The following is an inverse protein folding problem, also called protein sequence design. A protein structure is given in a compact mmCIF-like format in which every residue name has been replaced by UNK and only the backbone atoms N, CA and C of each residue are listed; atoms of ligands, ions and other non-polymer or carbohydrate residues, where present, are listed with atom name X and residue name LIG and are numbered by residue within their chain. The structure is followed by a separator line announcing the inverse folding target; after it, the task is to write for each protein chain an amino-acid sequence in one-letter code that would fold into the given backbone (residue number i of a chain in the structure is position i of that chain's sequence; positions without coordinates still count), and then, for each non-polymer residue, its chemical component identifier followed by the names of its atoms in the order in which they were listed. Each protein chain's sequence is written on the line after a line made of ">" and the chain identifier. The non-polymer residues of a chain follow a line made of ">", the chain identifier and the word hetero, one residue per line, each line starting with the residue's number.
data_IF_756910975138
#
_entry.id   IF_756910975138
#
_cell.length_a   1.000
_cell.length_b   1.000
_cell.length_c   1.000
_cell.angle_alpha   90.00
_cell.angle_beta   90.00
_cell.angle_gamma   90.00
#
_symmetry.space_group_name_H-M   'P 1'
#
loop_
_entity.id
_entity.type
_entity.pdbx_description
1 polymer ?
#
# COMPACT_ATOMS: atom_id res chain seq x y z
N UNK A 1 43.21 50.83 18.02
CA UNK A 1 42.63 50.26 17.04
C UNK A 1 41.64 50.92 16.31
N UNK A 2 41.57 51.41 16.54
CA UNK A 2 40.06 52.57 15.85
C UNK A 2 40.02 53.07 14.24
N UNK A 3 41.48 52.92 13.19
CA UNK A 3 41.62 53.87 12.53
C UNK A 3 41.74 53.11 11.46
N UNK A 4 41.94 51.48 11.40
CA UNK A 4 42.23 50.74 10.67
C UNK A 4 41.52 49.91 10.16
N UNK A 5 40.48 49.85 10.17
CA UNK A 5 39.05 49.15 10.26
C UNK A 5 38.06 50.34 8.97
N UNK A 6 38.07 51.03 9.21
CA UNK A 6 37.31 52.22 8.41
C UNK A 6 38.07 51.99 7.45
N UNK A 7 39.12 52.34 7.00
CA UNK A 7 40.35 52.17 5.69
C UNK A 7 40.20 50.96 4.87
N UNK A 8 39.76 50.12 5.40
CA UNK A 8 39.67 48.84 4.63
C UNK A 8 38.07 48.24 4.31
N UNK A 9 38.42 48.39 2.88
CA UNK A 9 37.09 47.72 2.35
C UNK A 9 36.16 46.31 2.65
N UNK A 10 37.40 45.50 2.45
CA UNK A 10 37.18 44.28 2.94
C UNK A 10 37.89 43.62 4.22
N UNK A 11 37.71 42.88 4.56
CA UNK A 11 38.22 42.48 6.03
C UNK A 11 37.99 40.50 6.20
N UNK A 12 39.43 39.49 5.98
CA UNK A 12 38.99 38.43 5.92
C UNK A 12 39.98 37.83 7.24
N UNK A 13 39.14 37.50 8.27
CA UNK A 13 39.47 36.56 9.32
C UNK A 13 40.15 35.61 8.99
N UNK A 14 41.46 35.10 9.49
CA UNK A 14 41.55 33.46 9.36
C UNK A 14 41.87 33.09 10.91
N UNK A 15 41.41 31.99 11.54
CA UNK A 15 41.47 31.32 12.96
C UNK A 15 41.49 30.24 12.92
N UNK A 16 42.28 29.96 14.07
CA UNK A 16 42.20 28.28 14.35
C UNK A 16 41.23 27.89 15.39
N UNK A 17 40.53 26.53 14.96
CA UNK A 17 39.63 26.08 15.49
C UNK A 17 39.82 24.53 16.08
N UNK A 18 39.91 24.10 17.36
CA UNK A 18 39.98 23.22 17.92
C UNK A 18 38.75 22.57 18.42
N UNK A 19 38.80 21.66 17.72
CA UNK A 19 37.77 20.55 17.73
C UNK A 19 37.75 19.44 17.78
N UNK A 20 37.51 18.56 18.77
CA UNK A 20 37.60 17.11 18.71
C UNK A 20 38.77 16.34 18.85
N UNK A 21 39.88 17.48 19.17
CA UNK A 21 41.07 17.20 19.46
C UNK A 21 42.20 17.19 17.55
N UNK A 22 41.38 17.94 16.94
CA UNK A 22 41.77 18.26 15.28
C UNK A 22 41.87 19.94 15.70
N UNK A 23 43.12 20.36 15.15
CA UNK A 23 43.08 22.20 14.64
C UNK A 23 42.67 22.34 13.47
N UNK A 24 41.74 22.70 13.21
CA UNK A 24 41.22 23.21 11.94
C UNK A 24 41.48 24.80 11.86
N UNK A 25 41.54 25.09 10.48
CA UNK A 25 41.23 26.77 10.15
C UNK A 25 40.51 27.04 9.42
N UNK A 26 40.31 28.18 10.23
CA UNK A 26 38.37 28.79 9.51
C UNK A 26 38.98 29.96 8.95
N UNK A 27 37.60 30.48 7.72
CA UNK A 27 38.17 31.97 7.30
C UNK A 27 37.09 31.70 7.34
N UNK A 28 36.62 33.65 7.89
CA UNK A 28 35.45 34.24 7.55
C UNK A 28 35.54 35.52 6.91
N UNK A 29 34.64 36.31 6.37
CA UNK A 29 34.32 37.84 5.90
C UNK A 29 33.56 38.12 7.56
N UNK A 30 34.67 39.19 7.61
CA UNK A 30 34.29 40.13 8.47
C UNK A 30 33.49 41.32 8.39
N UNK A 31 33.79 41.52 7.08
CA UNK A 31 33.01 43.06 6.65
C UNK A 31 33.69 42.57 4.98
N UNK A 32 33.00 43.18 4.05
CA UNK A 32 32.64 43.58 2.69
C UNK A 32 31.94 44.67 2.28
N UNK A 33 32.84 45.88 2.07
CA UNK A 33 31.44 46.95 1.45
C UNK A 33 31.55 46.91 -0.16
N UNK A 34 29.95 47.14 -0.44
CA UNK A 34 29.52 47.24 -1.51
C UNK A 34 29.50 45.61 -2.56
N UNK A 35 29.38 44.74 -1.68
CA UNK A 35 29.27 43.24 -2.13
C UNK A 35 28.88 42.29 -0.91
N UNK A 36 27.69 41.37 -1.41
CA UNK A 36 27.43 40.59 -0.88
C UNK A 36 28.53 39.37 -0.13
N UNK A 37 28.47 39.31 1.05
CA UNK A 37 29.58 38.10 1.66
C UNK A 37 28.76 37.12 2.42
N UNK A 38 29.08 35.97 2.74
CA UNK A 38 28.73 34.69 3.38
C UNK A 38 29.01 35.26 5.15
N UNK A 39 28.09 34.98 5.80
CA UNK A 39 28.30 35.20 7.60
C UNK A 39 28.71 34.15 8.03
N UNK A 40 28.91 32.96 7.20
CA UNK A 40 29.74 31.48 7.61
C UNK A 40 31.04 31.35 7.56
N UNK A 41 31.41 30.60 8.72
CA UNK A 41 32.68 29.74 8.68
C UNK A 41 33.26 29.04 8.34
N UNK A 42 34.26 29.20 7.03
CA UNK A 42 34.54 27.97 6.45
C UNK A 42 35.57 27.36 6.63
N UNK A 43 35.84 26.02 6.52
CA UNK A 43 36.96 25.56 6.75
C UNK A 43 37.92 25.48 5.65
N UNK A 44 39.33 25.81 5.48
CA UNK A 44 40.12 25.93 4.67
C UNK A 44 41.28 24.72 4.54
N UNK A 45 41.94 24.19 3.55
CA UNK A 45 43.00 23.48 3.56
C UNK A 45 44.07 24.08 2.59
N UNK A 46 45.18 23.35 2.94
CA UNK A 46 46.18 23.85 2.10
C UNK A 46 46.62 22.51 1.04
N UNK A 47 46.58 22.73 -0.04
CA UNK A 47 46.67 21.80 -1.09
C UNK A 47 48.33 21.88 -1.64
N UNK A 48 48.45 21.02 -2.72
CA UNK A 48 49.90 21.36 -3.49
C UNK A 48 49.07 22.50 -4.74
N UNK A 49 47.77 22.79 -4.88
CA UNK A 49 47.66 23.47 -6.11
C UNK A 49 47.00 25.00 -4.98
N UNK A 50 46.77 25.05 -4.02
CA UNK A 50 46.56 26.60 -3.18
C UNK A 50 45.55 26.20 -1.95
N UNK A 51 44.81 27.38 -1.93
CA UNK A 51 43.78 27.44 -0.81
C UNK A 51 42.41 26.70 -1.37
N UNK A 52 42.12 25.90 -0.49
CA UNK A 52 40.96 25.30 -1.01
C UNK A 52 39.86 25.38 0.72
N UNK A 53 38.35 26.04 -0.20
CA UNK A 53 37.42 26.07 0.90
C UNK A 53 36.72 24.97 0.79
N UNK A 54 36.06 24.26 1.82
CA UNK A 54 35.44 23.00 2.37
C UNK A 54 34.44 23.70 2.42
N UNK A 55 32.95 22.93 1.95
CA UNK A 55 31.65 23.00 2.04
C UNK A 55 31.26 23.31 3.25
N UNK A 56 30.66 23.77 3.93
CA UNK A 56 30.20 24.59 5.26
C UNK A 56 28.99 23.41 5.78
N UNK A 57 29.39 22.26 7.25
CA UNK A 57 28.07 21.95 7.02
C UNK A 57 27.76 22.06 8.51
N UNK A 58 26.37 23.29 8.09
CA UNK A 58 25.75 23.61 9.63
C UNK A 58 25.12 22.05 10.10
N UNK A 59 25.63 21.54 10.97
CA UNK A 59 24.52 20.59 11.95
C UNK A 59 23.72 21.77 13.21
N UNK A 60 22.82 21.11 13.65
CA UNK A 60 21.82 21.55 14.81
C UNK A 60 23.07 22.21 15.80
N UNK A 61 23.88 21.41 15.94
CA UNK A 61 25.13 22.30 17.35
C UNK A 61 25.97 23.31 16.43
N UNK A 62 26.14 23.95 15.77
CA UNK A 62 27.14 24.41 14.77
C UNK A 62 27.51 24.04 13.94
N UNK A 63 28.82 24.96 13.27
CA UNK A 63 29.68 24.78 12.33
C UNK A 63 30.51 23.99 12.53
N UNK A 64 30.24 22.56 12.32
CA UNK A 64 31.23 21.18 11.94
C UNK A 64 32.11 21.18 10.88
N UNK A 65 33.49 21.28 11.77
CA UNK A 65 34.68 21.13 10.59
C UNK A 65 35.35 20.00 10.57
N UNK A 66 36.12 19.19 9.66
CA UNK A 66 37.16 18.13 9.78
C UNK A 66 36.26 16.50 10.27
N UNK A 67 37.15 15.47 10.97
CA UNK A 67 36.31 14.37 11.84
C UNK A 67 34.75 14.77 11.94
N UNK A 68 34.25 16.00 12.68
CA UNK A 68 32.99 15.82 13.57
C UNK A 68 31.72 16.31 12.24
N UNK A 69 32.43 16.66 11.02
CA UNK A 69 31.54 16.34 9.88
C UNK A 69 31.28 14.79 9.44
N UNK A 70 32.49 14.30 9.31
CA UNK A 70 32.21 12.96 8.40
C UNK A 70 31.80 11.74 9.43
N UNK A 71 31.71 11.70 10.98
CA UNK A 71 30.99 11.46 12.13
C UNK A 71 29.36 11.77 12.31
N UNK A 72 29.25 12.99 11.36
CA UNK A 72 27.85 13.49 11.38
C UNK A 72 26.98 13.33 10.26
N UNK A 73 27.56 12.91 9.31
CA UNK A 73 27.14 12.36 7.68
C UNK A 73 26.92 11.00 8.02
N UNK A 74 27.95 10.36 8.54
CA UNK A 74 28.53 8.59 8.26
C UNK A 74 26.79 8.56 9.16
N UNK A 75 26.43 9.24 10.44
CA UNK A 75 25.09 9.04 11.36
C UNK A 75 23.89 9.15 10.90
N UNK A 76 24.32 10.58 9.99
CA UNK A 76 22.81 10.57 9.18
C UNK A 76 22.09 9.55 8.14
N UNK A 77 23.31 9.17 7.48
CA UNK A 77 23.51 7.99 6.49
C UNK A 77 22.96 6.77 7.11
N UNK A 78 23.44 6.42 7.76
CA UNK A 78 23.27 5.58 9.11
C UNK A 78 21.43 5.28 9.36
N UNK A 79 21.13 6.51 9.62
CA UNK A 79 19.56 6.53 9.68
C UNK A 79 18.88 6.42 8.27
N UNK A 80 19.29 7.31 7.23
CA UNK A 80 18.72 6.83 6.49
C UNK A 80 18.65 5.65 5.72
N UNK A 81 19.42 4.75 5.87
CA UNK A 81 19.60 3.42 5.57
C UNK A 81 18.64 2.60 6.14
N UNK A 82 18.56 2.88 7.63
CA UNK A 82 17.69 2.18 8.28
C UNK A 82 16.04 2.37 8.13
N UNK A 83 15.89 3.72 8.19
CA UNK A 83 14.48 4.35 7.50
C UNK A 83 13.95 3.59 6.24
N UNK A 84 15.28 3.47 5.42
CA UNK A 84 14.85 2.78 4.25
C UNK A 84 14.42 1.45 4.23
N UNK A 85 14.96 0.42 5.06
CA UNK A 85 14.77 -0.94 5.32
C UNK A 85 13.73 -1.16 6.05
N UNK A 86 13.53 -0.48 6.92
CA UNK A 86 12.20 -0.39 7.69
C UNK A 86 10.82 -0.19 6.84
N UNK A 87 11.17 0.71 5.52
CA UNK A 87 10.27 0.98 5.25
C UNK A 87 9.57 -0.45 3.79
N UNK A 88 10.76 -1.27 3.27
CA UNK A 88 11.13 -1.72 2.55
C UNK A 88 10.83 -3.37 3.26
N UNK A 89 10.48 -3.16 4.44
CA UNK A 89 9.81 -4.39 5.55
C UNK A 89 8.47 -3.77 5.62
N UNK A 90 8.07 -2.72 6.07
CA UNK A 90 6.45 -2.60 5.77
C UNK A 90 5.79 -3.09 4.39
N UNK A 91 6.31 -2.76 3.22
CA UNK A 91 6.05 -2.99 1.80
C UNK A 91 5.76 -4.46 1.78
N UNK A 92 6.40 -5.51 2.20
CA UNK A 92 6.96 -6.59 1.94
C UNK A 92 5.88 -7.36 2.43
N UNK A 93 5.53 -6.69 4.17
CA UNK A 93 4.24 -7.31 4.94
C UNK A 93 3.00 -7.03 4.62
N UNK A 94 2.79 -5.57 4.02
CA UNK A 94 1.72 -5.50 2.78
C UNK A 94 1.39 -6.15 1.97
N UNK A 95 2.44 -6.57 0.64
CA UNK A 95 2.18 -7.47 0.38
C UNK A 95 1.97 -9.29 0.38
N UNK A 96 2.51 -9.67 1.50
CA UNK A 96 2.24 -10.70 2.47
C UNK A 96 0.33 -10.91 3.00
N UNK A 97 0.06 -10.19 3.32
CA UNK A 97 -1.24 -9.68 3.95
C UNK A 97 -2.14 -10.34 2.55
N UNK A 98 -2.12 -9.27 1.88
CA UNK A 98 -2.53 -8.92 0.44
C UNK A 98 -3.00 -10.06 -0.39
N UNK A 99 -1.93 -10.74 -0.48
CA UNK A 99 -1.52 -12.23 -0.98
C UNK A 99 -2.43 -13.66 -0.04
N UNK A 100 -2.24 -13.25 0.60
CA UNK A 100 -2.88 -14.17 2.21
C UNK A 100 -4.56 -13.76 2.37
N UNK A 101 -5.25 -12.53 1.83
CA UNK A 101 -6.04 -12.43 1.64
C UNK A 101 -7.04 -12.81 0.46
N UNK A 102 -6.23 -12.75 -0.70
CA UNK A 102 -6.64 -13.16 -1.74
C UNK A 102 -6.99 -14.85 -2.03
N UNK A 103 -5.92 -15.20 -1.28
CA UNK A 103 -5.94 -16.91 -1.06
C UNK A 103 -7.17 -17.09 0.02
N UNK A 104 -7.94 -16.32 0.79
CA UNK A 104 -8.74 -16.36 1.80
C UNK A 104 -10.24 -16.32 0.93
N UNK A 105 -10.20 -14.98 -0.06
CA UNK A 105 -11.11 -14.62 -0.82
C UNK A 105 -11.62 -16.06 -2.04
N UNK A 106 -10.33 -16.34 -2.69
CA UNK A 106 -10.83 -17.53 -3.44
C UNK A 106 -11.43 -18.79 -2.61
N UNK A 107 -10.72 -18.83 -1.77
CA UNK A 107 -11.24 -20.22 -0.77
C UNK A 107 -12.50 -20.23 -0.95
N UNK A 108 -13.08 -18.84 -0.49
CA UNK A 108 -14.65 -18.42 0.00
C UNK A 108 -15.18 -18.20 -1.51
N UNK A 109 -14.72 -17.97 -2.46
CA UNK A 109 -15.45 -18.12 -3.78
C UNK A 109 -15.85 -19.33 -3.88
N UNK A 110 -14.48 -20.56 -4.01
CA UNK A 110 -14.42 -21.79 -4.32
C UNK A 110 -15.90 -22.92 -3.38
N UNK A 111 -15.73 -22.20 -1.89
CA UNK A 111 -16.76 -22.80 -1.70
C UNK A 111 -18.28 -22.47 -1.93
N UNK A 112 -18.33 -21.20 -2.12
CA UNK A 112 -19.78 -20.52 -2.30
C UNK A 112 -20.50 -21.18 -3.56
N UNK A 113 -19.07 -21.14 -5.09
CA UNK A 113 -19.39 -22.54 -6.24
C UNK A 113 -20.08 -23.71 -5.85
N UNK A 114 -19.64 -24.45 -5.18
CA UNK A 114 -20.10 -25.47 -4.92
C UNK A 114 -21.49 -25.98 -4.39
N UNK A 115 -21.23 -24.61 -3.03
CA UNK A 115 -22.81 -24.65 -2.64
C UNK A 115 -23.80 -24.47 -3.23
N UNK A 116 -23.20 -23.08 -3.88
CA UNK A 116 -24.30 -22.58 -5.38
C UNK A 116 -24.70 -23.59 -5.88
N UNK A 117 -23.91 -24.66 -6.66
CA UNK A 117 -24.43 -25.91 -7.90
C UNK A 117 -24.84 -26.47 -6.86
N UNK A 118 -24.74 -27.75 -5.92
CA UNK A 118 -25.71 -28.12 -5.10
C UNK A 118 -27.30 -27.74 -5.10
N UNK A 119 -27.17 -26.50 -4.55
CA UNK A 119 -28.51 -25.94 -4.13
C UNK A 119 -29.33 -25.56 -5.61
N UNK A 120 -28.70 -25.36 -6.70
CA UNK A 120 -29.15 -25.61 -7.48
C UNK A 120 -29.93 -26.94 -8.41
N UNK A 121 -29.01 -27.64 -7.89
CA UNK A 121 -29.29 -29.26 -8.28
C UNK A 121 -29.97 -29.58 -7.63
N UNK A 122 -30.74 -29.12 -6.44
CA UNK A 122 -31.71 -29.45 -5.27
C UNK A 122 -33.13 -29.24 -6.02
N UNK A 123 -32.96 -27.20 -6.15
CA UNK A 123 -33.85 -26.85 -6.73
C UNK A 123 -34.59 -27.85 -7.81
N UNK A 124 -33.56 -27.91 -8.97
CA UNK A 124 -34.28 -28.79 -10.11
C UNK A 124 -34.87 -30.17 -10.04
N UNK A 125 -34.09 -30.70 -9.01
CA UNK A 125 -34.67 -32.13 -8.21
C UNK A 125 -36.54 -31.87 -7.96
N UNK A 126 -36.46 -30.87 -7.47
CA UNK A 126 -37.59 -30.63 -6.95
C UNK A 126 -38.70 -29.97 -8.01
N UNK A 127 -38.31 -29.15 -9.07
CA UNK A 127 -39.50 -28.82 -9.89
C UNK A 127 -39.34 -30.11 -10.59
N UNK A 128 -38.89 -31.15 -10.93
CA UNK A 128 -39.02 -32.06 -11.59
C UNK A 128 -40.30 -32.96 -11.32
N UNK A 129 -40.15 -33.28 -9.45
CA UNK A 129 -40.69 -33.66 -8.82
C UNK A 129 -42.32 -32.93 -9.06
N UNK A 130 -42.39 -31.72 -8.92
CA UNK A 130 -43.24 -31.14 -9.17
C UNK A 130 -44.24 -31.22 -10.67
N UNK A 131 -43.65 -31.39 -11.47
CA UNK A 131 -43.78 -31.69 -13.08
C UNK A 131 -44.65 -33.04 -13.33
N UNK A 132 -43.61 -33.91 -12.32
CA UNK A 132 -44.22 -35.21 -12.26
C UNK A 132 -45.37 -35.36 -12.24
N UNK A 133 -45.81 -34.82 -10.91
CA UNK A 133 -46.80 -35.05 -9.95
C UNK A 133 -48.22 -33.84 -10.96
N UNK A 134 -47.55 -33.38 -11.37
CA UNK A 134 -48.71 -32.43 -12.37
C UNK A 134 -49.45 -33.25 -13.45
N UNK A 135 -48.37 -33.86 -14.22
CA UNK A 135 -48.67 -34.79 -15.10
C UNK A 135 -49.10 -35.90 -14.82
N UNK A 136 -48.99 -36.22 -14.17
CA UNK A 136 -50.01 -37.65 -12.75
C UNK A 136 -50.97 -37.26 -13.40
N UNK A 137 -51.33 -36.39 -12.12
CA UNK A 137 -52.45 -35.79 -12.16
C UNK A 137 -53.60 -35.69 -13.58
N UNK A 138 -52.63 -35.19 -14.43
CA UNK A 138 -53.51 -34.59 -16.01
C UNK A 138 -53.92 -36.56 -16.44
N UNK A 139 -52.98 -37.23 -16.42
CA UNK A 139 -52.88 -38.43 -16.61
C UNK A 139 -54.25 -39.11 -15.98
N UNK A 140 -54.11 -39.12 -14.68
CA UNK A 140 -55.34 -39.16 -14.05
C UNK A 140 -56.53 -38.96 -14.03
N UNK A 141 -56.90 -37.61 -14.60
CA UNK A 141 -57.68 -37.19 -14.90
C UNK A 141 -58.35 -37.69 -16.37
N UNK A 142 -57.41 -38.04 -17.36
CA UNK A 142 -58.12 -38.48 -18.45
C UNK A 142 -58.28 -40.06 -18.74
N UNK A 143 -57.52 -40.56 -17.85
CA UNK A 143 -58.14 -42.36 -17.07
C UNK A 143 -59.64 -42.53 -16.75
N UNK A 144 -59.23 -41.08 -15.93
CA UNK A 144 -60.77 -41.60 -15.20
C UNK A 144 -62.17 -40.95 -16.29
N UNK A 145 -61.83 -40.08 -17.09
CA UNK A 145 -62.74 -39.48 -18.66
C UNK A 145 -63.04 -40.91 -18.94
N UNK A 146 -62.04 -41.77 -19.51
CA UNK A 146 -62.36 -42.68 -20.78
C UNK A 146 -62.75 -44.06 -20.07
N UNK A 147 -62.30 -44.08 -18.58
CA UNK A 147 -63.37 -45.27 -17.74
C UNK A 147 -65.03 -44.56 -17.64
N UNK A 148 -65.00 -43.65 -17.62
CA UNK A 148 -66.59 -42.99 -17.61
C UNK A 148 -67.83 -43.23 -18.96
N UNK A 149 -66.70 -43.29 -19.98
CA UNK A 149 -66.97 -43.20 -21.74
C UNK A 149 -67.35 -44.88 -22.09
N UNK A 150 -65.85 -45.58 -21.95
CA UNK A 150 -66.46 -46.68 -21.83
C UNK A 150 -66.92 -47.55 -20.81
N UNK A 151 -67.66 -47.39 -19.80
CA UNK A 151 -69.11 -47.99 -19.52
C UNK A 151 -70.67 -47.45 -19.82
N UNK A 152 -71.05 -47.52 -20.93
CA UNK A 152 -72.57 -47.01 -20.98
C UNK A 152 -73.56 -47.98 -20.26
N UNK A 153 -73.77 -47.21 -19.06
CA UNK A 153 -74.62 -47.61 -18.10
C UNK A 153 -75.92 -48.28 -18.91
N UNK A 154 -75.81 -49.81 -19.07
CA UNK A 154 -76.75 -50.60 -19.84
C UNK A 154 -78.46 -49.99 -18.98
N UNK A 155 -79.31 -49.14 -20.02
CA UNK A 155 -80.22 -48.80 -19.57
C UNK A 155 -81.43 -50.06 -19.98
N UNK A 156 -81.32 -51.07 -19.26
CA UNK A 156 -82.27 -52.53 -19.49
C UNK A 156 -83.80 -52.01 -19.65
N UNK A 157 -84.23 -51.92 -20.94
CA UNK A 157 -85.27 -51.82 -21.02
C UNK A 157 -86.26 -53.28 -21.32
N UNK A 158 -86.94 -53.59 -20.31
CA UNK A 158 -88.28 -54.15 -20.45
C UNK A 158 -89.39 -53.50 -19.89
N UNK A 159 -90.49 -53.35 -20.68
CA UNK A 159 -91.40 -53.35 -21.18
C UNK A 159 -92.71 -54.27 -20.23
N UNK A 160 -94.21 -54.26 -20.52
CA UNK A 160 -95.07 -53.89 -19.76
C UNK A 160 -96.00 -55.04 -19.76
N UNK A 161 -96.88 -54.57 -18.78
CA UNK A 161 -98.33 -55.72 -18.45
C UNK A 161 -98.09 -56.55 -17.62
N UNK A 162 -98.60 -56.99 -16.17
CA UNK A 162 -100.51 -56.66 -16.29
C UNK A 162 -101.23 -57.20 -15.06
N UNK A 163 -102.19 -56.70 -14.78
CA UNK A 163 -102.84 -57.20 -13.70
C UNK A 163 -103.05 -56.55 -12.63
#
# INVERSE_FOLDING_TARGET
>A
EVGISSLIDTWILLRDIELSGERNRGMYILKSRGMDHSNQIREFTFTNHGVELSKVYIGASGVLTGSARIAQEAIENAEVLTRKQDIERKKRDIERIRKALDAQVAALHSNFELEEAEIIKMIQTEQNKIRRLEQDKILMAESRKTVIENNPIKKSRKTSKGK
#
